data_IF_576280132947
#
_entry.id   IF_576280132947
#
_cell.length_a   1.000
_cell.length_b   1.000
_cell.length_c   1.000
_cell.angle_alpha   90.00
_cell.angle_beta   90.00
_cell.angle_gamma   90.00
#
_symmetry.space_group_name_H-M   'P 1'
#
loop_
_entity.id
_entity.type
_entity.pdbx_description
1 polymer ?
#
# COMPACT_ATOMS: atom_id res chain seq x y z
N UNK A 1 16.11 1.90 -8.85
CA UNK A 1 15.79 2.00 -7.16
C UNK A 1 15.46 0.67 -7.42
N UNK A 2 15.93 0.08 -6.14
CA UNK A 2 15.16 -1.58 -6.27
C UNK A 2 14.43 -1.98 -4.56
N UNK A 3 13.35 -2.18 -4.78
CA UNK A 3 12.83 -2.51 -3.53
C UNK A 3 12.93 -3.59 -2.84
N UNK A 4 13.35 -3.78 -1.97
CA UNK A 4 13.68 -4.59 -1.11
C UNK A 4 12.62 -5.21 -0.01
N UNK A 5 11.39 -4.82 0.72
CA UNK A 5 10.50 -5.27 1.08
C UNK A 5 9.41 -4.17 1.63
N UNK A 6 8.23 -4.50 1.53
CA UNK A 6 7.28 -3.87 2.15
C UNK A 6 6.01 -4.95 2.77
N UNK A 7 5.27 -4.02 3.38
CA UNK A 7 3.77 -4.82 4.11
C UNK A 7 2.62 -4.27 4.04
N UNK A 8 1.63 -4.91 3.55
CA UNK A 8 0.62 -4.29 3.53
C UNK A 8 -0.25 -4.65 4.55
N UNK A 9 -0.40 -3.69 5.57
CA UNK A 9 -1.60 -3.50 6.71
C UNK A 9 -2.75 -3.60 5.88
N UNK A 10 -3.97 -4.40 5.96
CA UNK A 10 -5.55 -4.13 6.23
C UNK A 10 -6.08 -4.20 7.41
N UNK A 11 -6.84 -3.23 7.97
CA UNK A 11 -7.65 -3.38 9.22
C UNK A 11 -8.94 -3.10 8.58
N UNK A 12 -10.58 -3.42 9.79
CA UNK A 12 -11.40 -2.89 9.84
C UNK A 12 -12.10 -1.49 9.66
N UNK A 13 -12.45 -0.86 8.91
CA UNK A 13 -13.52 0.19 9.00
C UNK A 13 -14.17 0.18 9.73
N UNK A 14 -14.14 1.14 11.03
CA UNK A 14 -15.39 1.56 11.68
C UNK A 14 -15.66 2.87 12.53
N UNK A 15 -16.58 3.62 11.93
CA UNK A 15 -17.80 2.98 11.66
C UNK A 15 -17.46 2.22 9.85
N UNK A 16 -18.12 1.46 9.15
CA UNK A 16 -17.97 1.24 7.60
C UNK A 16 -18.38 2.76 7.11
N UNK A 17 -17.61 2.60 5.93
CA UNK A 17 -18.02 3.59 4.73
C UNK A 17 -18.70 3.00 3.38
N UNK A 18 -20.05 3.02 3.37
CA UNK A 18 -20.88 2.49 2.86
C UNK A 18 -20.57 0.99 2.59
N UNK A 19 -20.10 0.83 1.57
CA UNK A 19 -20.01 -0.65 1.36
C UNK A 19 -18.92 -1.44 1.32
N UNK A 20 -18.09 -0.34 2.42
CA UNK A 20 -16.45 -0.81 2.30
C UNK A 20 -16.64 -1.18 3.84
N UNK A 21 -15.98 -2.23 4.12
CA UNK A 21 -15.57 -2.68 5.38
C UNK A 21 -14.33 -2.91 5.98
N UNK A 22 -13.42 -2.46 4.76
CA UNK A 22 -11.68 -2.93 5.20
C UNK A 22 -11.32 -1.70 4.20
N UNK A 23 -10.06 -1.40 5.11
CA UNK A 23 -9.30 -0.38 4.28
C UNK A 23 -7.32 -1.07 4.05
N UNK A 24 -6.68 -0.77 3.64
CA UNK A 24 -5.24 -1.38 2.89
C UNK A 24 -4.44 -0.28 2.98
N UNK A 25 -3.41 0.06 3.49
CA UNK A 25 -2.41 0.72 3.71
C UNK A 25 -0.52 0.06 3.39
N UNK A 26 0.00 0.49 3.00
CA UNK A 26 1.21 -0.09 2.65
C UNK A 26 2.01 0.79 4.28
N UNK A 27 2.35 -0.19 5.36
CA UNK A 27 2.57 0.10 6.55
C UNK A 27 4.17 0.55 6.44
N UNK A 28 5.20 0.00 5.66
CA UNK A 28 6.65 0.59 5.40
C UNK A 28 7.33 -0.49 4.00
N UNK A 29 7.79 0.99 3.40
CA UNK A 29 8.50 0.25 2.35
C UNK A 29 10.07 0.59 2.20
N UNK A 30 10.66 -0.98 2.08
CA UNK A 30 12.39 -0.44 2.01
C UNK A 30 12.68 -0.42 0.64
N UNK A 31 14.00 0.80 0.18
CA UNK A 31 14.17 0.99 -1.09
C UNK A 31 15.36 1.19 -0.81
N UNK A 32 15.94 0.32 -1.76
CA UNK A 32 17.46 0.33 -1.95
C UNK A 32 18.63 1.34 -2.66
N UNK A 33 18.85 2.72 -1.94
CA UNK A 33 19.40 3.78 -2.70
C UNK A 33 20.44 3.48 -2.72
N UNK A 34 21.83 4.68 -2.37
CA UNK A 34 23.16 4.26 -2.12
C UNK A 34 22.96 5.00 -0.70
N UNK A 35 22.15 5.42 -0.43
CA UNK A 35 22.33 5.80 1.01
C UNK A 35 21.13 4.86 1.93
N UNK A 36 20.55 3.73 1.07
CA UNK A 36 19.66 2.63 2.22
C UNK A 36 18.31 3.89 2.94
N UNK A 37 17.94 4.36 2.37
CA UNK A 37 16.36 4.82 2.48
C UNK A 37 15.39 3.96 2.83
N UNK A 38 14.61 4.68 3.96
CA UNK A 38 13.20 4.03 4.42
C UNK A 38 12.46 5.37 3.96
N UNK A 39 11.45 5.42 3.53
CA UNK A 39 10.44 5.98 3.16
C UNK A 39 8.96 5.17 2.55
N UNK A 40 7.65 5.81 3.32
CA UNK A 40 6.57 5.92 3.34
C UNK A 40 6.14 7.71 2.71
N UNK A 41 5.81 7.04 1.03
CA UNK A 41 4.90 7.98 1.00
C UNK A 41 3.58 8.24 1.47
N UNK A 42 3.26 9.49 2.58
CA UNK A 42 1.95 9.47 2.67
C UNK A 42 1.24 9.67 1.72
N UNK A 43 2.02 10.28 0.87
CA UNK A 43 0.73 9.91 -0.74
C UNK A 43 0.50 8.49 -1.41
N UNK A 44 0.79 7.45 -1.26
CA UNK A 44 0.44 6.51 -1.31
C UNK A 44 -1.51 5.96 -0.95
N UNK A 45 -1.85 6.92 -0.25
CA UNK A 45 -2.91 6.73 0.21
C UNK A 45 -3.42 5.01 1.13
N UNK A 46 -4.80 5.47 1.41
CA UNK A 46 -5.27 3.79 1.67
C UNK A 46 -6.12 3.02 0.62
N UNK A 47 -6.57 2.39 0.36
CA UNK A 47 -7.51 1.48 -0.64
C UNK A 47 -8.28 0.67 0.49
N UNK A 48 -9.92 0.71 -0.18
CA UNK A 48 -11.45 0.58 0.59
C UNK A 48 -11.35 -0.49 -0.66
N UNK A 49 -11.90 -1.93 0.32
CA UNK A 49 -12.77 -3.16 0.09
C UNK A 49 -14.20 -3.59 0.92
N UNK A 50 -14.70 -4.53 0.58
CA UNK A 50 -15.98 -4.88 1.17
C UNK A 50 -15.13 -6.26 1.88
N UNK A 51 -14.41 -7.02 1.79
CA UNK A 51 -13.25 -8.01 2.42
C UNK A 51 -12.31 -7.46 2.48
N UNK A 52 -11.47 -7.85 3.09
CA UNK A 52 -10.02 -8.31 3.44
C UNK A 52 -8.94 -8.42 2.09
N UNK A 53 -9.07 -9.46 1.17
CA UNK A 53 -8.45 -9.42 0.37
C UNK A 53 -8.85 -8.57 -0.53
N UNK A 54 -10.20 -8.27 -1.30
CA UNK A 54 -10.37 -6.83 -2.00
C UNK A 54 -9.65 -5.86 -1.51
N UNK A 55 -9.56 -5.09 -0.34
CA UNK A 55 -8.61 -3.85 0.20
C UNK A 55 -7.07 -4.44 -0.41
N UNK A 56 -6.91 -5.47 0.20
CA UNK A 56 -5.52 -5.63 -0.14
C UNK A 56 -4.94 -5.97 -1.57
N UNK A 57 -5.64 -7.04 -2.48
CA UNK A 57 -5.55 -6.21 -3.90
C UNK A 57 -5.49 -5.45 -4.44
N UNK A 58 -6.20 -4.32 -4.76
CA UNK A 58 -6.10 -2.90 -4.73
C UNK A 58 -5.00 -2.00 -4.07
N UNK A 59 -4.71 -2.58 -2.95
CA UNK A 59 -3.36 -2.11 -2.41
C UNK A 59 -2.32 -2.33 -3.49
N UNK A 60 -2.05 -3.76 -3.66
CA UNK A 60 -0.94 -4.14 -4.43
C UNK A 60 -1.15 -3.80 -5.91
N UNK A 61 -2.22 -3.70 -6.40
CA UNK A 61 -2.47 -3.40 -7.69
C UNK A 61 -1.65 -1.65 -7.52
N UNK A 62 -2.16 -1.06 -6.97
CA UNK A 62 -1.56 -0.06 -6.70
C UNK A 62 -0.22 1.02 -6.56
N UNK A 63 0.37 -0.35 -5.48
CA UNK A 63 1.86 -0.41 -5.52
C UNK A 63 2.50 -0.83 -6.86
N UNK A 64 1.93 -1.49 -7.29
CA UNK A 64 2.68 -2.22 -8.64
C UNK A 64 2.85 -0.94 -9.49
N UNK A 65 1.90 -0.71 -9.67
CA UNK A 65 1.36 0.38 -10.52
C UNK A 65 2.58 2.29 -10.24
N UNK A 66 2.83 2.15 -9.17
CA UNK A 66 3.40 3.44 -8.64
C UNK A 66 4.85 2.81 -8.90
N UNK A 67 5.25 1.53 -8.48
CA UNK A 67 6.68 0.80 -8.43
C UNK A 67 6.71 1.13 -9.99
N UNK A 68 5.62 1.02 -11.81
CA UNK A 68 6.00 0.61 -12.64
C UNK A 68 6.91 2.49 -13.30
N UNK A 69 6.05 3.50 -12.36
CA UNK A 69 6.11 4.75 -12.81
C UNK A 69 7.31 5.44 -11.78
N UNK A 70 7.82 4.95 -10.92
CA UNK A 70 9.14 5.59 -10.43
C UNK A 70 10.14 4.73 -10.57
N UNK A 71 9.96 3.28 -11.44
CA UNK A 71 10.90 2.43 -11.40
C UNK A 71 11.68 2.29 -12.89
N UNK A 72 11.51 3.34 -13.35
CA UNK A 72 12.52 3.46 -14.70
C UNK A 72 13.39 4.27 -14.67
#
# INVERSE_FOLDING_TARGET
>A
MIIVDYEILVQNLVPPLGLFKHYAVIQFLIIETEKGNKKIDLGFGETYGKTEDEARAKMQAKFDSWRKENGS
#
